data_IF_635371611054
#
_entry.id   IF_635371611054
#
_cell.length_a   1.000
_cell.length_b   1.000
_cell.length_c   1.000
_cell.angle_alpha   90.00
_cell.angle_beta   90.00
_cell.angle_gamma   90.00
#
_symmetry.space_group_name_H-M   'P 1'
#
loop_
_entity.id
_entity.type
_entity.pdbx_description
1 polymer ?
#
# COMPACT_ATOMS: atom_id res chain seq x y z
N UNK A 1 15.06 0.12 -33.03
CA UNK A 1 13.78 0.55 -32.00
C UNK A 1 14.06 1.88 -32.49
N UNK A 2 12.57 2.40 -32.89
CA UNK A 2 12.41 4.05 -33.23
C UNK A 2 12.15 4.34 -31.32
N UNK A 3 12.88 5.37 -30.94
CA UNK A 3 12.19 6.08 -29.88
C UNK A 3 11.83 8.09 -29.94
N UNK A 4 10.61 8.02 -29.04
CA UNK A 4 10.25 9.57 -29.17
C UNK A 4 10.41 9.93 -27.69
N UNK A 5 11.04 11.28 -27.79
CA UNK A 5 10.78 12.22 -26.82
C UNK A 5 10.09 12.79 -26.13
N UNK A 6 9.30 12.63 -24.66
CA UNK A 6 8.24 13.33 -24.67
C UNK A 6 8.47 14.41 -23.43
N UNK A 7 8.10 15.17 -23.25
CA UNK A 7 8.11 16.32 -21.55
C UNK A 7 8.01 15.25 -20.75
N UNK A 8 8.71 15.76 -19.58
CA UNK A 8 8.88 14.63 -18.34
C UNK A 8 7.29 14.77 -17.40
N UNK A 9 7.32 13.31 -17.27
CA UNK A 9 5.53 13.24 -16.93
C UNK A 9 5.90 12.03 -15.59
N UNK A 10 4.56 11.64 -14.93
CA UNK A 10 4.96 10.76 -13.91
C UNK A 10 4.33 9.48 -14.34
N UNK A 11 5.35 8.63 -15.03
CA UNK A 11 5.04 7.21 -16.24
C UNK A 11 5.88 6.49 -15.04
N UNK A 12 6.14 6.54 -14.11
CA UNK A 12 6.87 5.06 -13.14
C UNK A 12 6.23 4.63 -13.11
N UNK A 13 5.32 3.44 -13.65
CA UNK A 13 4.57 1.98 -13.45
C UNK A 13 5.16 0.82 -13.78
N UNK A 14 4.71 0.09 -13.13
CA UNK A 14 3.04 0.22 -12.76
C UNK A 14 3.71 0.37 -10.98
N UNK A 15 2.48 0.66 -10.22
CA UNK A 15 2.54 1.11 -8.94
C UNK A 15 1.82 0.55 -8.22
N UNK A 16 2.04 0.13 -6.77
CA UNK A 16 1.56 -0.11 -5.47
C UNK A 16 0.15 0.26 -5.41
N UNK A 17 -1.08 0.32 -6.00
CA UNK A 17 -2.28 1.12 -5.45
C UNK A 17 -2.74 0.25 -3.56
N UNK A 18 -2.53 1.19 -3.53
CA UNK A 18 -2.73 0.79 -1.47
C UNK A 18 -4.27 1.53 -0.78
N UNK A 19 -4.77 1.01 -0.31
CA UNK A 19 -5.87 1.80 1.11
C UNK A 19 -5.17 2.70 1.89
N UNK A 20 -5.28 3.61 2.01
CA UNK A 20 -5.07 4.32 3.44
C UNK A 20 -5.92 4.30 4.51
N UNK A 21 -6.14 3.74 5.64
CA UNK A 21 -6.97 4.59 6.61
C UNK A 21 -6.27 5.10 7.72
N UNK A 22 -6.98 6.31 8.03
CA UNK A 22 -7.04 6.84 8.64
C UNK A 22 -7.85 7.87 9.68
N UNK A 23 -7.69 9.01 10.43
CA UNK A 23 -9.01 9.44 11.07
C UNK A 23 -9.03 8.39 12.21
N UNK A 24 -9.99 8.98 13.23
CA UNK A 24 -9.95 8.70 15.11
C UNK A 24 -11.09 7.20 14.28
N UNK A 25 -11.22 6.12 15.10
CA UNK A 25 -11.51 4.86 15.00
C UNK A 25 -13.09 4.84 15.02
N UNK A 26 -13.74 5.87 15.52
CA UNK A 26 -15.01 6.36 15.72
C UNK A 26 -15.87 6.83 14.61
N UNK A 27 -14.31 7.62 13.67
CA UNK A 27 -14.99 8.10 12.02
C UNK A 27 -13.87 7.88 11.13
N UNK A 28 -13.44 6.83 11.08
CA UNK A 28 -12.54 6.35 10.43
C UNK A 28 -12.57 6.48 8.34
N UNK A 29 -11.83 6.74 8.35
CA UNK A 29 -11.80 7.03 6.78
C UNK A 29 -10.60 6.71 5.78
N UNK A 30 -10.59 6.41 5.03
CA UNK A 30 -10.00 5.78 3.45
C UNK A 30 -9.64 6.70 2.34
N UNK A 31 -8.57 6.67 1.94
CA UNK A 31 -7.95 6.73 0.36
C UNK A 31 -7.03 5.88 -0.34
N UNK A 32 -7.22 6.00 -1.61
CA UNK A 32 -6.67 5.24 -2.57
C UNK A 32 -5.48 5.93 -2.70
N UNK A 33 -4.06 5.38 -2.65
CA UNK A 33 -2.75 6.01 -2.81
C UNK A 33 -2.08 5.21 -3.32
N UNK A 34 -1.59 5.56 -5.01
CA UNK A 34 -0.88 4.78 -6.07
C UNK A 34 1.10 5.34 -5.35
N UNK A 35 0.91 6.40 -5.17
CA UNK A 35 2.36 7.00 -4.60
C UNK A 35 2.82 6.92 -3.72
N UNK A 36 3.29 5.51 -3.41
CA UNK A 36 3.98 5.20 -2.10
C UNK A 36 5.41 4.17 -2.49
N UNK A 37 5.64 4.07 -1.17
CA UNK A 37 6.98 3.27 -1.62
C UNK A 37 7.98 3.17 -0.06
N UNK A 38 8.54 1.80 -0.25
CA UNK A 38 9.71 1.63 0.99
C UNK A 38 10.81 2.75 1.19
N UNK A 39 11.22 3.37 1.84
CA UNK A 39 12.22 3.84 1.82
C UNK A 39 13.28 3.65 2.76
N UNK A 40 13.24 3.05 3.78
CA UNK A 40 14.38 2.66 4.53
C UNK A 40 14.30 1.26 5.10
N UNK A 41 15.08 0.74 5.49
CA UNK A 41 14.91 -0.45 6.35
C UNK A 41 14.87 -0.80 7.80
N UNK A 42 16.10 0.26 7.92
CA UNK A 42 16.20 0.77 9.61
C UNK A 42 16.65 2.11 10.09
N UNK A 43 14.94 2.83 10.63
CA UNK A 43 14.41 1.45 11.04
C UNK A 43 13.32 1.57 9.76
N UNK A 44 12.44 1.11 9.94
CA UNK A 44 11.78 0.45 8.61
C UNK A 44 10.64 1.61 8.35
N UNK A 45 10.67 1.75 7.24
CA UNK A 45 9.99 3.68 6.69
C UNK A 45 9.28 2.83 5.54
N UNK A 46 8.36 3.94 4.90
CA UNK A 46 7.56 4.23 3.87
C UNK A 46 7.25 5.46 3.66
N UNK A 47 7.17 6.00 2.46
CA UNK A 47 6.10 7.18 1.76
C UNK A 47 4.88 6.99 1.25
N UNK A 48 4.03 8.14 1.77
CA UNK A 48 2.63 8.28 0.84
C UNK A 48 2.43 9.32 0.07
N UNK A 49 1.94 10.13 -0.99
CA UNK A 49 2.20 11.36 -1.26
C UNK A 49 0.79 11.30 -1.79
N UNK A 50 0.41 12.59 -1.30
CA UNK A 50 -1.43 12.95 -0.43
C UNK A 50 -1.47 14.53 -0.74
N UNK A 51 -2.44 15.10 -1.97
CA UNK A 51 -2.47 16.12 -2.09
C UNK A 51 -3.69 16.66 -1.12
N UNK A 52 -3.17 18.75 -0.73
CA UNK A 52 -3.87 18.95 0.46
C UNK A 52 -5.48 19.28 0.42
N UNK A 53 -5.51 19.21 -0.68
CA UNK A 53 -7.19 18.81 -1.20
C UNK A 53 -7.83 18.01 -0.63
N UNK A 54 -6.99 16.75 -0.33
CA UNK A 54 -7.84 15.62 -0.47
C UNK A 54 -8.37 15.41 1.24
N UNK A 55 -9.44 14.95 1.56
CA UNK A 55 -10.02 14.98 2.92
C UNK A 55 -9.13 13.99 3.77
N UNK A 56 -8.48 13.00 3.87
CA UNK A 56 -7.57 12.03 4.46
C UNK A 56 -6.24 13.18 4.68
N UNK A 57 -5.94 14.19 3.91
CA UNK A 57 -4.26 14.68 4.14
C UNK A 57 -4.48 15.70 5.47
N UNK A 58 -5.46 15.72 6.06
CA UNK A 58 -5.43 17.11 7.02
C UNK A 58 -5.60 16.01 8.31
N UNK A 59 -6.41 14.79 8.24
CA UNK A 59 -6.61 13.82 9.20
C UNK A 59 -5.22 12.99 9.49
N UNK A 60 -4.35 12.95 8.43
CA UNK A 60 -3.14 12.33 8.54
C UNK A 60 -2.24 13.24 9.27
N UNK A 61 -2.10 14.38 8.75
CA UNK A 61 -1.08 15.58 9.58
C UNK A 61 -1.29 15.57 10.73
N UNK A 62 -2.81 15.75 11.37
CA UNK A 62 -3.31 16.10 12.53
C UNK A 62 -3.08 14.86 13.37
N UNK A 63 -3.42 13.49 13.16
CA UNK A 63 -3.11 12.58 14.39
C UNK A 63 -1.53 12.01 14.07
N UNK A 64 -0.95 12.58 12.96
CA UNK A 64 0.64 11.86 12.95
C UNK A 64 0.61 10.34 12.41
N UNK A 65 -0.60 9.67 12.02
CA UNK A 65 -0.73 8.22 12.06
C UNK A 65 -1.77 7.92 11.27
N UNK A 66 -1.23 6.52 10.39
CA UNK A 66 -2.38 5.99 9.65
C UNK A 66 -1.75 4.10 9.24
N UNK A 67 -3.30 3.57 8.57
CA UNK A 67 -2.27 2.24 8.29
C UNK A 67 -2.48 1.94 6.44
N UNK A 68 -1.47 1.54 6.00
CA UNK A 68 -1.19 1.23 4.67
C UNK A 68 -2.33 0.04 4.87
N UNK A 69 -3.04 -0.47 4.02
CA UNK A 69 -4.03 -1.90 3.75
C UNK A 69 -3.75 -2.22 2.29
N UNK A 70 -2.95 -3.18 2.50
CA UNK A 70 -2.38 -4.35 0.96
C UNK A 70 -4.19 -4.49 0.56
N UNK A 71 -4.08 -3.93 -0.82
CA UNK A 71 -5.57 -4.29 -2.02
C UNK A 71 -5.17 -5.84 -2.60
N UNK A 72 -6.14 -6.82 -2.56
CA UNK A 72 -6.12 -7.66 -3.28
C UNK A 72 -7.30 -7.95 -4.37
N UNK A 73 -7.20 -8.54 -5.80
CA UNK A 73 -7.82 -8.45 -6.72
C UNK A 73 -9.42 -8.57 -6.58
N UNK A 74 -10.13 -8.98 -5.33
CA UNK A 74 -11.63 -9.06 -4.42
C UNK A 74 -11.82 -7.36 -4.10
N UNK A 75 -10.63 -6.40 -3.02
CA UNK A 75 -10.92 -5.31 -3.19
C UNK A 75 -10.29 -4.03 -4.27
N UNK A 76 -10.94 -4.55 -5.51
CA UNK A 76 -10.23 -3.56 -6.56
C UNK A 76 -11.20 -2.56 -6.95
N UNK A 77 -12.24 -2.63 -6.69
CA UNK A 77 -13.99 -1.92 -6.88
C UNK A 77 -13.54 -1.32 -5.43
N UNK A 78 -12.97 -1.52 -4.33
CA UNK A 78 -13.20 -0.53 -3.08
C UNK A 78 -11.55 0.39 -3.53
N UNK A 79 -10.75 -0.15 -4.13
CA UNK A 79 -9.09 0.64 -4.78
C UNK A 79 -10.04 2.15 -5.47
N UNK A 80 -10.60 1.48 -6.06
CA UNK A 80 -11.39 2.62 -7.18
C UNK A 80 -11.99 3.61 -6.86
N UNK A 81 -13.02 3.38 -6.17
CA UNK A 81 -14.11 3.91 -5.22
C UNK A 81 -13.57 5.00 -4.49
N UNK A 82 -12.94 4.52 -3.63
CA UNK A 82 -11.90 4.97 -2.44
C UNK A 82 -11.09 6.14 -2.89
N UNK A 83 -10.37 5.96 -4.02
CA UNK A 83 -9.57 6.96 -4.95
C UNK A 83 -10.40 8.14 -5.29
N UNK A 84 -11.90 8.03 -5.84
CA UNK A 84 -12.65 8.88 -6.54
C UNK A 84 -13.40 9.98 -5.87
N UNK A 85 -14.16 8.94 -4.79
CA UNK A 85 -14.99 9.54 -3.43
C UNK A 85 -14.32 10.20 -2.37
N UNK A 86 -14.70 11.31 -1.87
CA UNK A 86 -14.65 12.12 -0.74
C UNK A 86 -15.12 11.81 0.35
N UNK A 87 -14.33 11.61 1.66
CA UNK A 87 -15.09 10.97 3.09
C UNK A 87 -15.49 12.31 3.62
N UNK A 88 -15.68 13.18 3.22
CA UNK A 88 -16.16 14.50 3.28
C UNK A 88 -18.14 14.09 3.00
N UNK A 89 -18.09 13.53 2.05
CA UNK A 89 -19.54 13.31 1.84
C UNK A 89 -20.09 12.21 1.82
N UNK A 90 -19.36 11.00 2.10
CA UNK A 90 -19.55 9.47 2.47
C UNK A 90 -18.60 8.84 3.32
N UNK A 91 -19.32 8.13 4.05
CA UNK A 91 -18.56 6.93 4.93
C UNK A 91 -18.46 5.99 3.87
N UNK A 92 -16.98 5.73 3.91
CA UNK A 92 -15.70 5.00 2.67
C UNK A 92 -16.30 3.23 3.20
N UNK A 93 -16.24 2.82 4.32
CA UNK A 93 -16.21 1.68 4.85
C UNK A 93 -17.57 1.16 5.04
N UNK A 94 -18.40 2.10 5.14
CA UNK A 94 -20.05 1.47 5.40
C UNK A 94 -20.64 1.10 3.25
N UNK A 95 -19.92 2.25 2.20
CA UNK A 95 -20.47 2.65 1.28
C UNK A 95 -19.92 0.95 0.47
N UNK A 96 -18.15 0.47 0.76
CA UNK A 96 -17.55 -0.35 0.11
C UNK A 96 -17.99 -2.04 0.32
N UNK A 97 -18.75 -1.79 2.01
CA UNK A 97 -18.71 -2.92 3.12
C UNK A 97 -17.12 -3.58 3.32
N UNK A 98 -16.77 -2.16 4.06
CA UNK A 98 -15.43 -3.05 4.45
C UNK A 98 -15.22 -2.84 6.01
N UNK A 99 -14.63 -3.79 7.15
CA UNK A 99 -15.24 -3.91 8.23
C UNK A 99 -13.29 -2.92 8.29
N UNK A 100 -13.99 -1.90 9.66
CA UNK A 100 -12.85 -1.50 10.36
C UNK A 100 -12.64 -1.94 11.67
N UNK A 101 -11.07 -2.58 11.89
CA UNK A 101 -11.09 -3.27 12.96
C UNK A 101 -9.77 -1.91 13.87
N UNK A 102 -9.52 -1.77 14.71
CA UNK A 102 -8.23 -1.34 15.54
C UNK A 102 -7.13 -1.89 15.60
N UNK A 103 -6.59 -0.38 15.42
CA UNK A 103 -4.93 -1.10 15.10
C UNK A 103 -4.50 -1.13 16.37
N UNK A 104 -3.42 -1.92 16.61
CA UNK A 104 -2.51 -2.38 17.66
C UNK A 104 -1.75 -1.56 18.34
N UNK A 105 -0.94 -0.73 17.07
CA UNK A 105 0.37 0.40 17.75
C UNK A 105 -0.27 1.62 17.46
N UNK A 106 -0.85 2.12 16.38
CA UNK A 106 -1.76 3.68 15.86
C UNK A 106 -3.12 3.57 16.09
N UNK A 107 -3.70 5.08 16.46
CA UNK A 107 -4.94 5.62 17.03
C UNK A 107 -5.94 5.32 16.04
N UNK A 108 -5.61 4.41 15.37
CA UNK A 108 -6.56 4.38 14.24
C UNK A 108 -7.11 2.90 13.22
N UNK A 109 -8.05 2.89 12.21
CA UNK A 109 -8.22 1.64 11.90
C UNK A 109 -7.86 0.73 10.93
N UNK A 110 -7.40 -0.54 10.45
CA UNK A 110 -7.09 -1.17 9.78
C UNK A 110 -7.82 -1.82 8.69
N UNK A 111 -8.33 -2.38 7.84
CA UNK A 111 -9.16 -2.67 6.81
C UNK A 111 -9.12 -4.24 7.17
N UNK A 112 -10.01 -4.64 7.65
CA UNK A 112 -10.11 -6.43 8.20
C UNK A 112 -10.31 -7.34 6.50
N UNK A 113 -10.65 -7.15 5.16
CA UNK A 113 -10.27 -7.78 4.37
C UNK A 113 -8.92 -7.89 3.86
N UNK A 114 -8.20 -7.24 3.89
CA UNK A 114 -6.61 -6.35 3.77
C UNK A 114 -5.88 -7.83 4.23
N UNK A 115 -5.01 -8.41 3.57
CA UNK A 115 -4.14 -9.08 4.28
C UNK A 115 -3.15 -9.07 4.71
N UNK A 116 -2.66 -7.77 4.40
CA UNK A 116 -1.88 -7.08 5.21
C UNK A 116 -1.94 -5.65 5.22
N UNK A 117 -1.48 -5.10 6.52
CA UNK A 117 -1.86 -4.02 7.20
C UNK A 117 -0.37 -3.31 7.77
N UNK A 118 -0.03 -2.38 7.16
CA UNK A 118 0.76 -1.94 8.06
C UNK A 118 0.95 -0.27 8.53
N UNK A 119 1.24 -0.54 9.84
CA UNK A 119 1.02 0.47 10.96
C UNK A 119 2.10 1.33 10.71
N UNK A 120 1.52 2.61 10.84
CA UNK A 120 2.53 3.78 10.19
C UNK A 120 2.28 5.37 11.18
N UNK A 121 3.61 5.61 11.88
CA UNK A 121 3.70 6.86 12.52
C UNK A 121 4.35 8.25 11.58
N UNK A 122 3.81 9.12 11.50
CA UNK A 122 4.87 10.11 10.37
C UNK A 122 5.59 10.63 11.22
N UNK A 123 6.86 10.87 10.15
CA UNK A 123 8.05 11.14 10.80
C UNK A 123 8.33 12.39 10.34
N UNK A 124 7.56 13.00 9.15
CA UNK A 124 8.09 13.89 8.27
C UNK A 124 7.13 14.42 7.47
N UNK A 125 6.86 15.51 7.34
CA UNK A 125 6.31 15.62 5.79
C UNK A 125 6.38 17.33 5.40
N UNK A 126 6.82 16.68 3.89
CA UNK A 126 7.66 17.73 2.73
C UNK A 126 6.81 18.11 1.28
N UNK A 127 6.58 19.78 1.88
CA UNK A 127 6.16 19.97 0.59
C UNK A 127 6.36 19.79 -0.70
N UNK A 128 5.98 19.17 -1.63
CA UNK A 128 6.15 18.97 -3.39
C UNK A 128 5.59 20.04 -4.19
N UNK A 129 4.12 20.61 -3.72
CA UNK A 129 4.18 21.94 -4.68
C UNK A 129 2.59 20.67 -4.64
N UNK A 130 2.08 20.11 -5.41
CA UNK A 130 1.09 19.76 -5.76
C UNK A 130 0.35 18.26 -4.80
N UNK A 131 1.48 17.91 -4.15
CA UNK A 131 1.19 16.86 -2.99
C UNK A 131 2.35 17.23 -1.71
N UNK A 132 1.85 16.54 -1.00
CA UNK A 132 2.79 16.70 0.29
C UNK A 132 3.16 14.68 0.80
N UNK A 133 4.59 15.07 0.53
CA UNK A 133 5.32 13.83 0.84
C UNK A 133 5.40 13.70 2.37
N UNK A 134 4.41 12.54 2.45
CA UNK A 134 4.31 12.11 4.25
C UNK A 134 5.76 10.76 4.41
N UNK A 135 6.55 10.74 4.91
CA UNK A 135 7.69 9.78 5.80
C UNK A 135 6.96 9.44 6.84
N UNK A 136 6.86 7.94 6.86
CA UNK A 136 6.12 7.31 7.76
C UNK A 136 7.34 6.17 8.42
N UNK A 137 7.21 5.73 9.78
CA UNK A 137 7.96 4.53 10.36
C UNK A 137 7.06 3.26 10.59
N UNK A 138 7.08 2.11 10.27
CA UNK A 138 6.31 1.01 9.90
C UNK A 138 6.54 0.37 11.43
N UNK A 139 5.45 1.08 12.37
CA UNK A 139 5.71 0.29 13.93
C UNK A 139 5.04 -0.84 14.42
N UNK A 140 4.30 -1.52 13.17
CA UNK A 140 3.76 -3.02 13.41
C UNK A 140 3.16 -3.20 11.88
N UNK A 141 3.37 -4.60 11.73
CA UNK A 141 2.91 -5.09 10.45
C UNK A 141 1.71 -6.45 11.12
N UNK A 142 0.56 -5.89 10.59
CA UNK A 142 -0.53 -7.37 10.62
C UNK A 142 -1.08 -8.36 9.59
N UNK A 143 -0.78 -9.84 9.83
CA UNK A 143 -0.26 -10.29 8.75
C UNK A 143 -1.84 -11.53 8.76
N UNK A 144 -2.40 -11.94 7.57
CA UNK A 144 -3.56 -12.76 7.61
C UNK A 144 -2.67 -14.46 7.93
N UNK A 145 -3.18 -15.05 9.39
CA UNK A 145 -2.44 -15.86 9.19
C UNK A 145 -2.09 -17.07 7.81
N UNK A 146 -3.40 -17.06 7.30
CA UNK A 146 -3.66 -17.84 5.95
C UNK A 146 -2.42 -17.52 4.87
N UNK A 147 -1.65 -16.39 5.06
CA UNK A 147 -0.62 -16.43 3.99
C UNK A 147 0.91 -17.10 4.66
N UNK A 148 0.76 -17.53 5.48
CA UNK A 148 1.84 -17.96 6.68
C UNK A 148 2.07 -19.74 5.89
N UNK A 149 3.24 -20.19 6.08
CA UNK A 149 3.25 -21.07 5.50
C UNK A 149 3.67 -21.93 6.88
N UNK A 150 3.65 -23.46 7.21
CA UNK A 150 4.17 -24.43 8.16
C UNK A 150 5.35 -23.67 8.90
N UNK A 151 6.36 -23.36 8.26
CA UNK A 151 7.60 -22.69 9.31
C UNK A 151 7.15 -20.85 9.72
N UNK A 152 5.78 -20.77 9.62
CA UNK A 152 5.48 -19.77 9.76
C UNK A 152 6.61 -17.97 8.49
N UNK A 153 6.44 -18.69 7.74
CA UNK A 153 7.17 -17.60 6.59
C UNK A 153 5.70 -17.56 5.67
N UNK A 154 6.08 -15.49 6.01
CA UNK A 154 4.98 -15.13 4.63
C UNK A 154 5.00 -15.27 3.17
N UNK A 155 4.20 -15.72 2.77
CA UNK A 155 4.10 -16.12 1.28
C UNK A 155 2.96 -15.66 0.45
N UNK A 156 3.54 -13.95 0.68
CA UNK A 156 2.62 -13.00 0.42
C UNK A 156 2.24 -13.01 -1.39
N UNK A 157 3.10 -13.85 -2.71
CA UNK A 157 2.42 -14.47 -3.67
C UNK A 157 1.07 -15.36 -3.48
N UNK A 158 0.63 -15.56 -2.40
CA UNK A 158 -1.00 -16.14 -2.06
C UNK A 158 -1.80 -15.12 -2.17
N UNK A 159 -1.42 -13.87 -1.81
CA UNK A 159 -2.55 -12.55 -1.33
C UNK A 159 -3.36 -12.01 -2.58
N UNK A 160 -3.03 -12.31 -3.84
CA UNK A 160 -3.21 -12.26 -5.03
C UNK A 160 -3.51 -10.48 -5.03
N UNK A 161 -2.51 -9.60 -4.59
CA UNK A 161 -2.35 -8.43 -4.87
C UNK A 161 -2.03 -7.68 -6.58
N UNK A 162 -2.72 -6.86 -6.25
CA UNK A 162 -3.00 -6.17 -7.55
C UNK A 162 -1.51 -5.14 -7.60
N UNK A 163 -1.14 -4.21 -8.78
CA UNK A 163 -1.05 -3.58 -9.12
C UNK A 163 -1.61 -2.54 -10.20
N UNK A 164 -1.32 -1.12 -10.01
CA UNK A 164 -1.90 -0.25 -10.96
C UNK A 164 -0.71 0.64 -12.17
N UNK A 165 -1.13 0.14 -13.36
CA UNK A 165 -0.49 0.80 -14.24
C UNK A 165 -1.33 1.56 -15.53
N UNK A 166 -0.88 3.02 -15.37
CA UNK A 166 -1.47 4.24 -16.57
C UNK A 166 -3.10 3.87 -16.49
N UNK A 167 -3.49 3.84 -15.81
CA UNK A 167 -5.28 4.10 -16.06
C UNK A 167 -5.81 2.28 -15.47
N UNK A 168 -4.77 1.68 -15.57
CA UNK A 168 -5.63 0.06 -15.16
C UNK A 168 -5.38 -0.57 -14.01
N UNK A 169 -5.91 -1.25 -13.81
CA UNK A 169 -5.95 -2.45 -12.65
C UNK A 169 -5.59 -3.39 -12.82
N UNK A 170 -4.42 -4.29 -12.27
CA UNK A 170 -4.03 -5.18 -12.97
C UNK A 170 -3.88 -6.11 -11.96
N UNK A 171 -3.46 -7.83 -12.10
CA UNK A 171 -3.28 -9.13 -11.40
C UNK A 171 -2.15 -8.84 -11.63
N UNK A 172 -0.76 -9.46 -10.61
CA UNK A 172 0.04 -10.51 -10.65
C UNK A 172 0.54 -11.29 -11.36
N UNK A 173 1.03 -11.39 -12.29
CA UNK A 173 1.18 -12.25 -13.43
C UNK A 173 2.10 -13.87 -12.34
N UNK A 174 2.48 -14.46 -13.31
CA UNK A 174 3.88 -15.66 -12.66
C UNK A 174 4.51 -15.28 -12.45
N UNK A 175 5.27 -15.90 -11.24
CA UNK A 175 6.43 -15.86 -10.84
C UNK A 175 7.81 -16.03 -11.91
N UNK A 176 8.12 -15.06 -12.30
CA UNK A 176 9.64 -15.11 -12.99
C UNK A 176 11.08 -15.16 -12.11
N UNK A 177 10.99 -14.98 -11.53
CA UNK A 177 12.35 -15.51 -10.47
C UNK A 177 12.44 -15.76 -9.41
N UNK A 178 13.09 -15.58 -8.10
CA UNK A 178 13.35 -15.51 -6.90
C UNK A 178 14.54 -14.63 -6.36
N UNK A 179 14.99 -13.73 -5.67
CA UNK A 179 15.92 -13.00 -5.56
C UNK A 179 17.56 -13.52 -5.31
N UNK A 180 18.33 -12.90 -6.30
CA UNK A 180 19.21 -13.36 -6.50
C UNK A 180 19.70 -14.27 -7.74
N UNK A 181 18.41 -15.39 -8.03
CA UNK A 181 18.11 -16.20 -8.80
C UNK A 181 19.55 -16.01 -10.10
N UNK A 182 19.87 -14.93 -10.40
CA UNK A 182 20.39 -14.89 -12.00
C UNK A 182 22.22 -15.30 -11.42
N UNK A 183 22.63 -15.05 -10.02
CA UNK A 183 23.78 -15.04 -9.57
C UNK A 183 24.25 -16.43 -9.28
N UNK A 184 22.99 -17.03 -8.79
CA UNK A 184 23.34 -18.66 -7.95
C UNK A 184 24.53 -19.70 -9.41
N UNK A 185 24.97 -20.20 -8.22
CA UNK A 185 26.19 -21.39 -9.15
C UNK A 185 25.30 -22.32 -9.17
N UNK A 186 25.74 -22.91 -10.71
CA UNK A 186 24.64 -23.84 -11.04
C UNK A 186 25.37 -24.97 -9.76
N UNK A 187 24.59 -26.16 -9.37
CA UNK A 187 24.93 -26.80 -8.82
C UNK A 187 25.98 -28.07 -9.62
N UNK A 188 26.95 -28.13 -9.57
CA UNK A 188 27.72 -29.21 -10.15
C UNK A 188 26.49 -30.92 -10.39
N UNK A 189 26.18 -31.02 -11.27
CA UNK A 189 25.55 -32.82 -11.29
C UNK A 189 27.00 -33.78 -10.98
N UNK A 190 27.28 -34.11 -9.70
CA UNK A 190 28.39 -35.14 -9.91
C UNK A 190 27.47 -36.51 -10.53
N UNK A 191 27.45 -36.85 -11.70
CA UNK A 191 27.34 -38.40 -11.76
C UNK A 191 28.24 -38.83 -11.02
N UNK A 192 27.32 -39.69 -10.49
CA UNK A 192 28.40 -41.18 -9.93
C UNK A 192 28.14 -42.39 -11.32
#
# INVERSE_FOLDING_TARGET
MSRQVWKGSTLLNPEPPVLVSCGAPEKPNLITVGWTGTICTQPPMLSISVRPERYSHHLIKESGEFVVNLPTESLVRAIDWCGVKSGRDVDKFAAMHLTAVPAAKVGTVLVEESPVNLECKVTRVIPLGSHDLFLAECVAVDVDERLLDESGKLCLNKAKLIVYSHGDYLALGRKLGSFGYSVRKKKKIVKK
#
